data_IF_829584570044
#
_entry.id   IF_829584570044
#
_cell.length_a   1.000
_cell.length_b   1.000
_cell.length_c   1.000
_cell.angle_alpha   90.00
_cell.angle_beta   90.00
_cell.angle_gamma   90.00
#
_symmetry.space_group_name_H-M   'P 1'
#
loop_
_entity.id
_entity.type
_entity.pdbx_description
1 polymer ?
#
# COMPACT_ATOMS: atom_id res chain seq x y z
N UNK A 1 65.43 26.82 -14.59
CA UNK A 1 64.29 27.07 -14.04
C UNK A 1 63.08 26.56 -14.73
N UNK A 2 63.37 25.44 -15.74
CA UNK A 2 62.11 24.63 -16.37
C UNK A 2 61.72 23.26 -15.36
N UNK A 3 63.05 22.98 -14.67
CA UNK A 3 62.56 21.90 -13.03
C UNK A 3 61.94 22.71 -11.91
N UNK A 4 62.15 23.87 -11.88
CA UNK A 4 61.70 24.35 -10.69
C UNK A 4 60.16 24.61 -10.94
N UNK A 5 59.65 25.01 -12.08
CA UNK A 5 58.19 25.00 -12.39
C UNK A 5 57.30 23.71 -12.33
N UNK A 6 58.03 22.47 -12.78
CA UNK A 6 57.65 21.29 -12.69
C UNK A 6 57.33 20.66 -10.90
N UNK A 7 58.27 21.01 -10.53
CA UNK A 7 57.95 20.90 -8.95
C UNK A 7 56.74 21.79 -8.23
N UNK A 8 57.41 23.14 -8.86
CA UNK A 8 55.59 23.75 -8.26
C UNK A 8 54.35 23.97 -8.43
N UNK A 9 54.70 23.05 -10.20
CA UNK A 9 52.94 22.67 -10.55
C UNK A 9 52.41 21.21 -9.51
N UNK A 10 53.24 20.18 -9.32
CA UNK A 10 53.18 19.16 -8.94
C UNK A 10 53.11 19.55 -7.66
N UNK A 11 53.30 20.39 -6.77
CA UNK A 11 53.20 20.47 -5.35
C UNK A 11 51.51 21.74 -5.27
N UNK A 12 51.60 21.81 -6.37
CA UNK A 12 50.08 22.90 -6.25
C UNK A 12 49.29 21.85 -6.76
N UNK A 13 49.15 21.12 -7.44
CA UNK A 13 48.32 19.64 -7.68
C UNK A 13 47.87 18.52 -6.31
N UNK A 14 49.19 18.64 -5.76
CA UNK A 14 48.88 17.32 -4.42
C UNK A 14 48.97 18.55 -3.34
N UNK A 15 48.95 19.86 -3.28
CA UNK A 15 48.13 20.70 -1.93
C UNK A 15 46.58 21.08 -2.59
N UNK A 16 46.31 20.98 -4.26
CA UNK A 16 44.78 20.68 -4.76
C UNK A 16 44.14 19.41 -4.12
N UNK A 17 44.83 18.31 -4.10
CA UNK A 17 44.04 16.91 -3.69
C UNK A 17 44.00 16.76 -2.48
N UNK A 18 45.15 17.74 -1.76
CA UNK A 18 44.47 17.39 -0.38
C UNK A 18 44.19 18.24 0.28
N UNK A 19 43.03 19.54 -0.06
CA UNK A 19 42.04 20.33 0.09
C UNK A 19 41.06 19.55 -0.28
N UNK A 20 40.87 18.80 -1.05
CA UNK A 20 39.36 18.28 -1.43
C UNK A 20 38.93 17.01 -0.69
N UNK A 21 39.80 16.64 0.81
CA UNK A 21 39.72 15.88 1.93
C UNK A 21 39.01 16.50 3.04
N UNK A 22 39.27 17.85 3.22
CA UNK A 22 38.70 18.62 3.96
C UNK A 22 37.34 18.82 3.62
N UNK A 23 36.37 17.48 3.71
CA UNK A 23 35.11 17.67 4.26
C UNK A 23 34.87 18.54 5.11
N UNK A 24 33.71 19.81 5.35
CA UNK A 24 33.55 20.63 5.94
C UNK A 24 33.31 19.19 7.05
N UNK A 25 33.46 19.17 8.44
CA UNK A 25 33.47 19.19 9.56
C UNK A 25 31.78 19.70 9.71
N UNK A 26 30.37 18.63 9.05
CA UNK A 26 29.54 18.72 10.15
C UNK A 26 28.42 19.72 9.33
N UNK A 27 28.14 20.34 8.25
CA UNK A 27 26.80 20.21 8.27
C UNK A 27 25.97 18.65 8.12
N UNK A 28 24.71 18.78 9.09
CA UNK A 28 23.98 17.56 9.39
C UNK A 28 23.36 17.68 8.06
N UNK A 29 23.38 16.48 7.45
CA UNK A 29 22.86 16.13 6.21
C UNK A 29 20.98 16.18 6.19
N UNK A 30 20.66 16.94 5.71
CA UNK A 30 18.95 16.28 5.62
C UNK A 30 18.81 15.56 4.89
N UNK A 31 17.57 14.17 4.92
CA UNK A 31 17.49 13.06 4.23
C UNK A 31 15.57 13.80 3.74
N UNK A 32 15.26 14.03 2.58
CA UNK A 32 14.29 14.31 2.56
C UNK A 32 13.43 13.07 1.59
N UNK A 33 12.20 12.79 2.67
CA UNK A 33 10.67 11.60 2.18
C UNK A 33 9.73 12.26 1.67
N UNK A 34 9.70 12.20 0.56
CA UNK A 34 8.19 12.58 -0.57
C UNK A 34 7.38 11.61 -0.03
N UNK A 35 6.13 12.02 0.56
CA UNK A 35 4.82 11.09 0.38
C UNK A 35 3.79 11.82 -0.21
N UNK A 36 2.84 10.72 -0.56
CA UNK A 36 1.69 10.90 -1.30
C UNK A 36 -0.05 11.55 0.11
N UNK A 37 0.76 10.87 1.57
CA UNK A 37 -0.34 11.79 2.17
C UNK A 37 0.95 12.08 3.78
N UNK A 38 0.39 12.47 4.62
CA UNK A 38 1.39 12.73 5.51
C UNK A 38 1.25 11.56 6.41
N UNK A 39 2.68 11.61 6.52
CA UNK A 39 3.20 10.71 7.38
C UNK A 39 4.74 11.99 8.27
N UNK A 40 5.11 11.60 9.34
CA UNK A 40 6.01 11.97 10.34
C UNK A 40 6.79 11.01 11.34
N UNK A 41 7.84 10.78 10.94
CA UNK A 41 8.54 10.07 11.22
C UNK A 41 10.18 10.69 11.75
N UNK A 42 10.08 12.04 11.86
CA UNK A 42 11.43 12.87 12.28
C UNK A 42 10.90 13.18 13.28
N UNK A 43 12.70 13.56 14.16
CA UNK A 43 12.57 13.76 15.35
C UNK A 43 12.27 14.69 16.35
N UNK A 44 10.64 15.46 15.60
CA UNK A 44 9.96 16.01 16.39
C UNK A 44 10.49 17.14 17.43
N UNK A 45 11.62 17.55 17.72
CA UNK A 45 11.79 18.01 18.60
C UNK A 45 12.24 17.36 19.97
N UNK A 46 12.42 15.61 19.82
CA UNK A 46 12.65 14.78 20.52
C UNK A 46 10.89 14.93 21.94
N UNK A 47 9.72 15.10 21.19
CA UNK A 47 9.04 14.54 21.76
C UNK A 47 7.98 13.47 21.26
N UNK A 48 7.93 12.43 21.18
CA UNK A 48 7.17 11.50 20.05
C UNK A 48 5.49 11.53 20.55
N UNK A 49 4.88 12.62 21.55
CA UNK A 49 3.70 12.95 21.64
C UNK A 49 3.55 13.80 20.75
N UNK A 50 3.94 15.07 20.37
CA UNK A 50 4.24 15.82 19.08
C UNK A 50 3.22 14.90 18.23
N UNK A 51 4.16 13.86 17.66
CA UNK A 51 3.82 13.22 16.06
C UNK A 51 2.13 12.91 16.40
N UNK A 52 2.18 13.92 14.98
CA UNK A 52 0.03 13.41 15.11
C UNK A 52 -0.33 12.13 14.68
N UNK A 53 0.59 10.98 14.02
CA UNK A 53 0.66 10.02 14.17
C UNK A 53 1.05 9.10 14.98
N UNK A 54 1.48 9.32 16.38
CA UNK A 54 1.74 8.69 17.53
C UNK A 54 -0.14 7.67 17.97
N UNK A 55 0.33 6.80 17.45
CA UNK A 55 -0.92 6.01 18.20
C UNK A 55 -0.57 5.31 19.48
N UNK A 56 0.35 5.72 20.26
CA UNK A 56 1.08 5.10 22.27
C UNK A 56 0.98 3.38 21.49
N UNK A 57 1.40 3.00 20.32
CA UNK A 57 1.79 1.32 20.17
C UNK A 57 3.65 1.10 20.59
N UNK A 58 3.87 -0.13 21.09
CA UNK A 58 4.78 0.18 20.75
C UNK A 58 6.04 -0.07 19.70
N UNK A 59 5.25 -0.46 18.50
CA UNK A 59 5.82 0.01 17.72
C UNK A 59 6.42 1.14 17.42
N UNK A 60 5.30 2.65 17.18
CA UNK A 60 5.90 3.99 16.94
C UNK A 60 6.96 4.26 17.97
N UNK A 61 6.72 3.71 19.46
CA UNK A 61 7.82 4.05 20.76
C UNK A 61 9.56 3.45 20.12
N UNK A 62 9.06 2.08 18.99
CA UNK A 62 10.29 1.44 18.80
C UNK A 62 11.17 2.42 17.51
N UNK A 63 9.83 3.31 16.71
CA UNK A 63 10.48 3.38 15.51
C UNK A 63 10.73 4.68 15.96
N UNK A 64 10.44 5.91 16.70
CA UNK A 64 10.58 6.90 17.04
C UNK A 64 12.21 7.02 17.80
N UNK A 65 12.41 5.68 18.50
CA UNK A 65 13.47 5.48 19.34
C UNK A 65 14.64 5.13 18.15
N UNK A 66 14.39 4.34 17.12
CA UNK A 66 15.26 4.08 15.88
C UNK A 66 15.50 5.03 15.21
N UNK A 67 14.54 5.89 14.93
CA UNK A 67 14.91 7.46 14.14
C UNK A 67 16.32 8.15 14.49
N UNK A 68 16.17 8.46 15.60
CA UNK A 68 16.42 8.84 16.38
C UNK A 68 18.34 8.31 16.78
N UNK A 69 18.41 7.25 16.65
CA UNK A 69 20.06 6.58 16.60
C UNK A 69 20.29 6.53 15.21
N UNK A 70 19.27 6.75 14.42
CA UNK A 70 19.55 6.53 12.77
C UNK A 70 20.28 7.91 12.45
N UNK A 71 19.47 8.76 12.85
CA UNK A 71 20.12 10.27 12.56
C UNK A 71 21.45 10.38 13.42
N UNK A 72 21.71 9.68 14.74
CA UNK A 72 23.15 10.29 15.45
C UNK A 72 23.96 9.31 14.78
N UNK A 73 23.81 8.19 13.82
CA UNK A 73 24.75 7.19 13.84
C UNK A 73 24.83 7.17 11.86
N UNK A 74 24.19 8.06 11.35
CA UNK A 74 24.63 8.85 9.75
C UNK A 74 25.08 9.91 9.77
N UNK A 75 24.69 10.63 10.94
CA UNK A 75 24.55 12.44 11.14
C UNK A 75 24.17 12.94 9.70
N UNK A 76 22.54 12.94 10.12
CA UNK A 76 21.37 12.86 9.26
C UNK A 76 20.80 13.66 10.32
N UNK A 77 19.43 14.12 9.06
CA UNK A 77 17.80 14.62 9.65
C UNK A 77 17.05 14.05 8.62
N UNK A 78 15.96 13.53 9.13
CA UNK A 78 14.56 13.22 8.30
C UNK A 78 13.94 14.33 8.17
N UNK A 79 13.43 14.48 6.94
CA UNK A 79 12.29 15.40 7.03
C UNK A 79 11.52 15.00 5.86
N UNK A 80 9.97 15.01 6.16
CA UNK A 80 8.84 14.35 5.00
C UNK A 80 8.11 15.50 4.95
N UNK A 81 7.82 15.61 3.42
CA UNK A 81 7.03 16.48 2.35
C UNK A 81 5.88 15.91 1.61
N UNK A 82 4.69 15.89 2.77
CA UNK A 82 3.19 15.60 1.55
C UNK A 82 3.60 16.43 0.44
N UNK A 83 3.76 15.60 -0.71
CA UNK A 83 3.65 16.18 -2.19
C UNK A 83 1.91 16.02 -2.44
N UNK A 84 1.11 15.23 -1.49
CA UNK A 84 0.17 14.90 -2.44
C UNK A 84 0.23 13.96 -3.54
N UNK A 85 -0.78 13.06 -3.79
CA UNK A 85 -0.44 11.82 -5.05
C UNK A 85 -0.41 12.55 -5.86
N UNK A 86 -1.12 13.53 -6.70
CA UNK A 86 -0.93 14.24 -7.90
C UNK A 86 0.45 14.77 -7.95
N UNK A 87 0.98 15.47 -7.05
CA UNK A 87 2.44 16.49 -6.53
C UNK A 87 3.18 15.18 -6.16
N UNK A 88 3.23 14.14 -6.17
CA UNK A 88 4.76 13.17 -6.26
C UNK A 88 4.26 12.56 -7.67
N UNK A 89 3.43 12.75 -8.23
CA UNK A 89 3.51 12.12 -9.74
C UNK A 89 4.34 13.27 -10.48
N UNK A 90 3.86 14.83 -10.34
CA UNK A 90 4.61 15.59 -10.98
C UNK A 90 6.09 15.81 -10.34
N UNK A 91 6.05 15.81 -9.46
CA UNK A 91 7.38 16.22 -9.09
C UNK A 91 8.50 14.83 -9.19
N UNK A 92 8.41 13.42 -9.26
CA UNK A 92 9.38 12.56 -9.83
C UNK A 92 9.61 12.85 -11.36
N UNK A 93 8.54 12.97 -12.16
CA UNK A 93 8.23 13.12 -13.66
C UNK A 93 9.07 14.21 -13.99
N UNK A 94 8.83 15.65 -13.08
CA UNK A 94 9.70 16.68 -13.49
C UNK A 94 10.87 17.03 -13.51
N UNK A 95 11.55 16.77 -11.52
CA UNK A 95 12.40 16.70 -11.01
C UNK A 95 13.66 16.25 -11.54
N UNK A 96 13.68 14.99 -11.71
CA UNK A 96 14.34 13.99 -12.06
C UNK A 96 14.89 14.29 -13.33
N UNK A 97 14.17 14.48 -14.44
CA UNK A 97 14.29 14.98 -15.56
C UNK A 97 15.05 16.25 -15.83
N UNK A 98 14.81 17.00 -14.97
CA UNK A 98 15.70 18.82 -14.42
C UNK A 98 17.12 18.15 -14.38
N UNK A 99 17.20 16.85 -13.17
CA UNK A 99 18.66 16.35 -12.75
C UNK A 99 18.68 16.90 -11.33
N UNK A 100 17.52 17.15 -10.94
CA UNK A 100 17.54 17.98 -9.53
C UNK A 100 16.28 17.70 -8.78
N UNK A 101 16.53 15.98 -8.10
CA UNK A 101 15.39 15.39 -7.66
C UNK A 101 14.67 16.30 -6.43
N UNK A 102 13.62 16.20 -5.94
CA UNK A 102 13.24 17.52 -5.17
C UNK A 102 13.38 16.57 -4.00
N UNK A 103 13.62 15.36 -3.29
CA UNK A 103 13.45 14.71 -2.39
C UNK A 103 14.54 13.17 -2.74
N UNK A 104 15.20 13.15 -1.46
CA UNK A 104 15.94 12.01 -1.74
C UNK A 104 15.25 10.56 -1.89
N UNK A 105 14.30 10.27 -1.16
CA UNK A 105 13.48 9.19 -1.29
C UNK A 105 11.83 9.81 -1.90
N UNK A 106 11.19 8.94 -2.51
CA UNK A 106 9.93 9.07 -2.82
C UNK A 106 8.94 7.39 -1.61
N UNK A 107 8.03 7.87 -1.32
CA UNK A 107 7.08 6.88 -0.17
C UNK A 107 5.69 7.02 -1.17
N UNK A 108 5.38 5.95 -2.13
CA UNK A 108 4.59 6.36 -3.07
C UNK A 108 3.85 5.06 -3.39
N UNK A 109 2.31 4.68 -3.71
CA UNK A 109 1.99 3.47 -4.20
C UNK A 109 2.49 3.09 -5.68
N UNK A 110 2.51 1.64 -5.80
CA UNK A 110 3.08 0.97 -6.87
C UNK A 110 2.41 1.84 -8.71
N UNK A 111 1.30 2.26 -8.48
CA UNK A 111 0.59 2.67 -9.59
C UNK A 111 1.58 4.27 -9.42
N UNK A 112 2.61 4.99 -9.21
CA UNK A 112 3.11 6.26 -9.88
C UNK A 112 4.46 5.08 -9.49
N UNK A 113 4.76 4.52 -8.98
CA UNK A 113 6.34 4.09 -8.72
C UNK A 113 6.70 3.24 -9.89
N UNK A 114 5.85 2.21 -10.34
CA UNK A 114 6.23 1.29 -11.47
C UNK A 114 6.39 2.23 -12.85
N UNK A 115 5.54 3.50 -13.19
CA UNK A 115 5.82 4.34 -14.30
C UNK A 115 7.54 4.86 -14.43
N UNK A 116 7.25 5.57 -12.39
CA UNK A 116 8.59 6.19 -12.66
C UNK A 116 9.64 5.20 -13.50
N UNK A 117 9.34 4.35 -12.88
CA UNK A 117 10.86 3.16 -12.66
C UNK A 117 11.09 2.73 -14.54
N UNK A 118 9.89 2.38 -14.66
CA UNK A 118 9.84 2.44 -16.85
C UNK A 118 10.25 3.23 -17.51
N UNK A 119 10.31 4.42 -17.00
CA UNK A 119 10.70 5.84 -17.40
C UNK A 119 11.95 5.86 -17.34
N UNK A 120 12.60 5.59 -16.24
CA UNK A 120 14.22 5.29 -15.98
C UNK A 120 14.61 6.31 -14.72
N UNK A 121 13.58 7.08 -14.61
CA UNK A 121 13.37 7.90 -13.19
C UNK A 121 13.94 7.23 -11.49
N UNK A 122 13.89 5.97 -11.44
CA UNK A 122 14.20 5.51 -10.54
C UNK A 122 15.96 5.02 -10.55
N UNK A 123 16.15 5.28 -9.46
CA UNK A 123 18.00 4.34 -9.38
C UNK A 123 17.68 2.60 -8.99
N UNK A 124 18.63 2.19 -10.24
CA UNK A 124 18.59 0.63 -9.57
C UNK A 124 19.69 0.59 -8.96
N UNK A 125 19.45 0.16 -8.11
CA UNK A 125 20.45 -0.31 -7.18
C UNK A 125 21.38 -1.44 -7.42
N UNK A 126 21.43 -1.95 -8.28
CA UNK A 126 22.30 -2.69 -8.44
C UNK A 126 23.83 -2.10 -8.77
N UNK A 127 23.51 -0.89 -9.40
CA UNK A 127 24.65 0.01 -9.86
C UNK A 127 24.96 0.56 -8.86
N UNK A 128 24.52 0.51 -7.58
CA UNK A 128 24.97 1.67 -6.54
C UNK A 128 25.42 0.52 -5.66
N UNK A 129 24.90 -0.20 -5.05
CA UNK A 129 24.79 -1.19 -3.87
C UNK A 129 25.87 -3.31 -4.34
N UNK A 130 26.84 -3.16 -3.08
CA UNK A 130 27.18 -4.89 -4.06
C UNK A 130 26.99 -5.73 -4.70
N UNK A 131 26.83 -6.67 -5.32
CA UNK A 131 26.55 -7.81 -6.21
C UNK A 131 25.71 -9.10 -5.00
N UNK A 132 26.54 -8.85 -4.19
CA UNK A 132 26.14 -9.98 -2.74
C UNK A 132 25.24 -9.43 -2.01
N UNK A 133 24.90 -7.97 -1.90
CA UNK A 133 23.69 -7.65 -0.74
C UNK A 133 22.61 -8.42 -0.90
N UNK A 134 22.09 -8.65 0.36
CA UNK A 134 20.60 -9.59 0.66
C UNK A 134 19.57 -8.75 -0.20
N UNK A 135 19.23 -7.92 -0.31
CA UNK A 135 18.00 -7.08 -1.31
C UNK A 135 18.14 -7.06 -2.74
N UNK A 136 19.67 -7.10 -3.60
CA UNK A 136 20.26 -7.39 -4.51
C UNK A 136 19.71 -9.03 -5.00
N UNK A 137 20.18 -10.09 -4.18
CA UNK A 137 20.22 -11.29 -4.09
C UNK A 137 18.17 -11.71 -3.67
N UNK A 138 17.33 -10.94 -3.59
CA UNK A 138 16.23 -11.09 -3.10
C UNK A 138 15.70 -11.98 -1.86
N UNK A 139 17.18 -12.03 -0.96
CA UNK A 139 16.55 -12.77 0.36
C UNK A 139 16.71 -11.75 1.77
N UNK A 140 16.22 -10.47 1.40
CA UNK A 140 16.57 -9.88 2.70
C UNK A 140 15.10 -9.76 3.75
N UNK A 141 15.43 -9.77 4.87
CA UNK A 141 14.08 -10.11 5.69
C UNK A 141 13.44 -8.29 6.11
N UNK A 142 14.21 -7.42 5.49
CA UNK A 142 13.99 -6.25 5.85
C UNK A 142 12.79 -5.66 4.99
N UNK A 143 13.87 -5.89 3.32
CA UNK A 143 13.38 -5.33 2.41
C UNK A 143 13.11 -6.33 1.11
N UNK A 144 11.97 -6.04 0.80
CA UNK A 144 11.97 -7.24 -0.68
C UNK A 144 11.94 -5.51 -1.82
N UNK A 145 11.68 -6.23 -3.20
CA UNK A 145 11.32 -5.04 -4.26
C UNK A 145 10.65 -6.30 -5.32
N UNK A 146 9.94 -5.33 -5.86
CA UNK A 146 8.76 -5.17 -7.20
C UNK A 146 9.56 -5.43 -8.43
N UNK A 147 9.59 -7.18 -8.57
CA UNK A 147 10.17 -7.31 -10.28
C UNK A 147 9.15 -6.62 -11.21
N UNK A 148 10.25 -5.57 -11.60
CA UNK A 148 8.78 -5.10 -12.73
C UNK A 148 8.80 -6.07 -14.31
N UNK A 149 9.93 -7.18 -13.96
CA UNK A 149 10.29 -7.84 -15.37
C UNK A 149 11.38 -7.67 -16.02
N UNK A 150 11.84 -6.25 -15.58
CA UNK A 150 13.26 -5.69 -16.02
C UNK A 150 14.34 -6.40 -15.29
N UNK A 151 14.30 -7.14 -14.25
CA UNK A 151 15.45 -7.81 -13.43
C UNK A 151 16.12 -6.53 -12.52
N UNK A 152 15.75 -5.45 -12.76
CA UNK A 152 15.93 -3.88 -12.07
C UNK A 152 15.63 -4.09 -10.58
N UNK A 153 16.34 -3.65 -9.75
CA UNK A 153 16.43 -3.57 -8.19
C UNK A 153 16.28 -2.21 -7.84
N UNK A 154 14.63 -1.76 -8.34
CA UNK A 154 14.26 -0.29 -8.03
C UNK A 154 13.04 0.06 -7.33
N UNK A 155 12.26 -0.84 -7.04
CA UNK A 155 11.04 -0.77 -6.12
C UNK A 155 10.81 -1.23 -5.34
N UNK A 156 11.77 -0.72 -4.20
CA UNK A 156 11.44 -1.66 -2.93
C UNK A 156 10.01 -1.20 -1.81
N UNK A 157 10.26 -2.40 -0.77
CA UNK A 157 8.83 -2.81 -0.31
C UNK A 157 9.54 -2.92 1.30
N UNK A 158 8.87 -2.01 2.13
CA UNK A 158 9.03 -2.69 3.83
C UNK A 158 8.47 -4.54 3.86
N UNK A 159 9.29 -5.33 4.35
CA UNK A 159 8.61 -6.92 4.69
C UNK A 159 8.56 -6.74 6.09
N UNK A 160 7.10 -6.43 6.23
CA UNK A 160 6.25 -6.40 7.78
C UNK A 160 5.26 -6.78 7.31
N UNK A 161 4.27 -6.95 8.29
CA UNK A 161 3.34 -7.90 8.64
C UNK A 161 2.12 -7.43 7.45
N UNK A 162 1.70 -5.78 7.84
CA UNK A 162 0.61 -5.25 7.07
C UNK A 162 0.85 -5.39 5.66
N UNK A 163 2.08 -5.84 4.83
CA UNK A 163 2.07 -5.58 3.84
C UNK A 163 2.24 -7.15 3.66
N UNK A 164 2.45 -8.52 4.25
CA UNK A 164 2.20 -9.61 3.70
C UNK A 164 0.79 -10.42 4.53
N UNK A 165 0.29 -9.86 5.30
CA UNK A 165 -0.91 -11.04 6.06
C UNK A 165 -2.50 -10.48 5.96
N UNK A 166 -2.46 -8.84 5.58
CA UNK A 166 -3.45 -8.02 5.80
C UNK A 166 -4.36 -8.17 4.67
N UNK A 167 -5.39 -8.39 3.91
CA UNK A 167 -6.47 -7.91 2.85
C UNK A 167 -6.12 -6.34 2.71
N UNK A 168 -6.09 -6.02 1.45
CA UNK A 168 -5.99 -4.54 1.54
C UNK A 168 -7.23 -4.22 0.74
N UNK A 169 -8.26 -4.54 0.41
CA UNK A 169 -9.37 -4.50 -0.17
C UNK A 169 -10.71 -5.50 0.13
N UNK A 170 -10.69 -6.18 1.48
CA UNK A 170 -11.41 -7.11 1.75
C UNK A 170 -12.68 -6.92 1.19
N UNK A 171 -14.35 -8.20 1.02
CA UNK A 171 -15.12 -7.57 0.77
C UNK A 171 -16.04 -7.57 2.39
N UNK A 172 -16.87 -6.33 2.55
CA UNK A 172 -17.32 -6.28 3.63
C UNK A 172 -18.95 -6.51 3.77
N UNK A 173 -19.78 -6.92 4.41
CA UNK A 173 -21.32 -7.02 4.35
C UNK A 173 -22.04 -6.05 5.61
N UNK A 174 -23.06 -5.50 5.45
CA UNK A 174 -24.13 -5.46 6.29
C UNK A 174 -24.84 -6.52 7.31
N UNK A 175 -25.05 -6.86 8.30
CA UNK A 175 -25.14 -8.25 8.91
C UNK A 175 -26.54 -7.75 8.93
N UNK A 176 -27.24 -6.84 9.82
CA UNK A 176 -28.10 -6.35 9.65
C UNK A 176 -29.30 -6.59 8.10
N UNK A 177 -28.77 -6.13 7.33
CA UNK A 177 -29.40 -6.22 6.02
C UNK A 177 -29.70 -7.31 5.67
N UNK A 178 -28.44 -8.73 5.77
CA UNK A 178 -28.74 -9.89 5.45
C UNK A 178 -30.04 -10.56 6.07
N UNK A 179 -29.86 -10.44 7.97
CA UNK A 179 -30.95 -10.82 8.61
C UNK A 179 -32.32 -10.50 8.18
N UNK A 180 -32.45 -9.17 7.73
CA UNK A 180 -33.92 -8.07 7.71
C UNK A 180 -34.41 -8.98 6.47
N UNK A 181 -33.40 -9.61 5.41
CA UNK A 181 -34.00 -10.29 4.53
C UNK A 181 -34.02 -11.56 4.35
N UNK A 182 -34.13 -11.95 5.46
CA UNK A 182 -34.02 -13.86 6.17
C UNK A 182 -33.33 -14.39 4.54
N UNK A 183 -32.08 -13.85 4.69
CA UNK A 183 -30.72 -14.57 3.71
C UNK A 183 -29.90 -15.37 4.81
N UNK A 184 -29.41 -16.44 4.14
CA UNK A 184 -27.92 -17.00 4.77
C UNK A 184 -27.05 -16.11 5.16
N UNK A 185 -26.68 -16.35 6.55
CA UNK A 185 -25.33 -15.82 6.44
C UNK A 185 -23.89 -16.01 5.56
N UNK A 186 -23.52 -14.95 4.68
CA UNK A 186 -22.62 -15.39 3.51
C UNK A 186 -21.53 -15.90 4.24
N UNK A 187 -20.85 -16.33 5.73
CA UNK A 187 -19.72 -17.15 6.43
C UNK A 187 -19.90 -18.49 6.34
N UNK A 188 -21.50 -18.61 6.39
CA UNK A 188 -21.66 -20.50 6.02
C UNK A 188 -21.95 -21.09 4.91
N UNK A 189 -21.83 -20.19 3.71
CA UNK A 189 -21.67 -20.19 2.39
C UNK A 189 -19.68 -20.39 2.22
N UNK A 190 -19.33 -19.54 2.63
CA UNK A 190 -17.64 -19.38 2.69
C UNK A 190 -17.46 -21.13 3.01
N UNK A 191 -17.68 -21.42 4.24
CA UNK A 191 -16.99 -22.56 4.87
C UNK A 191 -17.77 -23.50 4.10
N UNK A 192 -18.09 -23.36 3.00
CA UNK A 192 -19.13 -24.66 1.92
C UNK A 192 -19.05 -24.65 0.84
N UNK A 193 -18.05 -23.91 0.30
CA UNK A 193 -17.20 -23.43 -0.90
C UNK A 193 -18.49 -22.77 -2.04
N UNK A 194 -19.57 -22.58 -1.23
CA UNK A 194 -21.14 -22.17 -1.96
C UNK A 194 -21.24 -20.67 -2.01
N UNK A 195 -19.74 -19.60 -1.51
CA UNK A 195 -19.14 -18.19 -2.02
C UNK A 195 -19.30 -17.91 -3.69
N UNK A 196 -20.17 -17.59 -4.34
CA UNK A 196 -19.81 -18.00 -5.47
C UNK A 196 -20.51 -16.52 -6.28
N UNK A 197 -20.07 -16.01 -7.11
CA UNK A 197 -20.43 -14.82 -8.53
C UNK A 197 -21.92 -15.14 -8.56
N UNK A 198 -22.29 -16.18 -8.64
CA UNK A 198 -24.23 -16.57 -8.67
C UNK A 198 -24.95 -16.37 -7.70
N UNK A 199 -24.24 -16.88 -6.45
CA UNK A 199 -24.92 -16.34 -5.04
C UNK A 199 -24.69 -15.32 -4.49
N UNK A 200 -23.75 -14.29 -4.93
CA UNK A 200 -23.32 -12.80 -4.67
C UNK A 200 -24.31 -12.09 -5.56
N UNK A 201 -24.98 -12.25 -6.32
CA UNK A 201 -25.12 -11.87 -7.33
C UNK A 201 -27.04 -11.61 -7.09
N UNK A 202 -27.64 -13.37 -6.33
CA UNK A 202 -28.50 -13.28 -5.91
C UNK A 202 -28.90 -12.17 -4.62
N UNK A 203 -27.69 -12.62 -3.66
CA UNK A 203 -27.94 -11.68 -2.31
C UNK A 203 -28.05 -10.38 -2.89
N UNK A 204 -27.39 -9.59 -4.16
CA UNK A 204 -27.25 -8.47 -4.19
C UNK A 204 -28.59 -8.07 -4.62
N UNK A 205 -29.20 -8.59 -5.82
CA UNK A 205 -31.17 -8.57 -6.20
C UNK A 205 -32.05 -8.57 -4.82
N UNK A 206 -31.47 -9.34 -4.17
CA UNK A 206 -32.75 -9.36 -2.85
C UNK A 206 -32.61 -8.15 -2.12
N UNK A 207 -30.93 -7.75 -1.57
CA UNK A 207 -31.01 -6.44 -0.66
C UNK A 207 -30.87 -5.14 -1.71
N UNK A 208 -30.82 -5.14 -2.59
CA UNK A 208 -31.40 -4.08 -3.54
C UNK A 208 -33.01 -3.07 -3.94
N UNK A 209 -33.30 -2.70 -2.98
CA UNK A 209 -34.34 -1.71 -2.86
C UNK A 209 -34.93 -0.41 -3.09
N UNK A 210 -36.30 0.18 -3.61
CA UNK A 210 -36.64 1.33 -3.44
C UNK A 210 -37.83 0.98 -2.38
N UNK A 211 -37.19 2.06 -1.05
CA UNK A 211 -37.95 2.05 -0.25
C UNK A 211 -39.38 2.75 0.30
N UNK A 212 -39.49 3.83 -0.84
CA UNK A 212 -40.77 4.95 -0.60
C UNK A 212 -41.39 4.75 -1.86
N UNK A 213 -41.22 3.91 -2.74
CA UNK A 213 -42.01 3.40 -3.94
C UNK A 213 -41.93 4.52 -4.62
N UNK A 214 -40.87 5.44 -5.37
CA UNK A 214 -41.00 6.60 -6.30
C UNK A 214 -40.24 5.58 -7.71
N UNK A 215 -39.89 4.57 -7.49
CA UNK A 215 -39.66 3.99 -8.63
C UNK A 215 -37.77 4.57 -8.98
N UNK A 216 -37.26 4.95 -8.15
CA UNK A 216 -35.84 4.84 -7.79
C UNK A 216 -35.35 4.30 -6.80
N UNK A 217 -33.56 3.70 -6.91
CA UNK A 217 -33.12 2.58 -5.86
C UNK A 217 -33.02 3.21 -4.78
N UNK A 218 -33.23 3.26 -3.85
CA UNK A 218 -32.35 4.05 -2.08
C UNK A 218 -31.21 3.08 -1.89
N UNK A 219 -31.55 1.98 -1.91
CA UNK A 219 -30.43 0.90 -1.50
C UNK A 219 -29.80 0.20 -2.37
N UNK A 220 -28.65 -0.03 -2.33
CA UNK A 220 -28.45 -0.91 -3.61
C UNK A 220 -27.76 -2.17 -2.69
N UNK A 221 -27.29 -2.88 -3.48
CA UNK A 221 -26.92 -4.04 -3.15
C UNK A 221 -24.98 -4.63 -3.17
N UNK A 222 -24.84 -3.82 -4.21
CA UNK A 222 -23.42 -3.46 -4.08
C UNK A 222 -22.91 -1.99 -4.69
N UNK A 223 -21.98 -1.60 -3.83
CA UNK A 223 -20.93 -0.21 -4.40
C UNK A 223 -19.80 -0.51 -4.45
N UNK A 224 -18.75 -0.05 -4.94
CA UNK A 224 -17.34 -0.18 -4.77
C UNK A 224 -16.51 0.76 -5.66
N UNK A 225 -15.24 1.24 -5.84
CA UNK A 225 -14.23 1.93 -6.50
C UNK A 225 -14.16 0.84 -7.88
N UNK A 226 -14.25 1.29 -9.36
CA UNK A 226 -14.20 0.17 -10.40
C UNK A 226 -12.47 0.10 -9.81
N UNK A 227 -11.70 0.20 -9.44
CA UNK A 227 -10.33 -0.66 -9.46
C UNK A 227 -10.19 -1.33 -8.49
N UNK A 228 -10.89 -1.80 -7.30
CA UNK A 228 -11.40 -1.98 -6.08
C UNK A 228 -11.90 -2.91 -6.22
N UNK A 229 -13.35 -2.98 -7.40
CA UNK A 229 -13.84 -4.20 -7.38
C UNK A 229 -13.66 -5.28 -8.48
N UNK A 230 -12.88 -4.47 -9.68
CA UNK A 230 -13.02 -5.32 -10.89
C UNK A 230 -11.31 -6.14 -10.84
N UNK A 231 -10.20 -5.50 -10.04
CA UNK A 231 -9.17 -6.62 -9.66
C UNK A 231 -9.70 -7.97 -9.13
N UNK A 232 -10.19 -7.26 -7.76
CA UNK A 232 -10.82 -8.74 -7.13
C UNK A 232 -11.65 -9.68 -7.55
N UNK A 233 -12.67 -9.55 -8.56
CA UNK A 233 -13.34 -10.30 -9.40
C UNK A 233 -12.39 -10.84 -10.56
N UNK A 234 -11.45 -10.19 -11.07
CA UNK A 234 -10.27 -10.45 -12.00
C UNK A 234 -9.43 -11.91 -11.46
N UNK A 235 -9.01 -11.59 -9.78
CA UNK A 235 -8.53 -12.61 -9.18
C UNK A 235 -9.20 -13.59 -8.44
N UNK A 236 -10.23 -13.42 -8.15
CA UNK A 236 -11.41 -14.71 -7.26
C UNK A 236 -11.98 -15.39 -8.67
N UNK A 237 -11.64 -15.00 -10.05
CA UNK A 237 -12.01 -15.98 -11.17
C UNK A 237 -11.14 -16.60 -11.32
N UNK A 238 -9.74 -16.50 -10.80
CA UNK A 238 -8.00 -17.29 -10.87
C UNK A 238 -7.90 -17.09 -11.62
N UNK A 239 -8.36 -15.66 -13.00
CA UNK A 239 -6.96 -14.95 -13.63
C UNK A 239 -5.98 -13.95 -12.77
N UNK A 240 -5.44 -12.72 -13.63
CA UNK A 240 -4.87 -11.72 -13.80
C UNK A 240 -5.09 -10.82 -14.73
N UNK A 241 -4.74 -9.24 -14.95
CA UNK A 241 -4.69 -9.14 -15.50
C UNK A 241 -3.67 -8.57 -17.06
N UNK A 242 -2.56 -9.34 -16.27
CA UNK A 242 -1.25 -9.22 -17.04
C UNK A 242 -0.39 -10.83 -15.95
N UNK A 243 -0.06 -11.19 -17.36
CA UNK A 243 1.20 -12.64 -16.79
C UNK A 243 2.14 -12.31 -17.13
N UNK A 244 3.23 -11.59 -16.02
CA UNK A 244 4.51 -11.16 -16.36
C UNK A 244 4.42 -9.87 -16.70
N UNK A 245 4.79 -9.63 -18.20
CA UNK A 245 5.23 -8.60 -18.97
C UNK A 245 4.17 -8.61 -19.86
N UNK A 246 3.28 -9.63 -20.08
CA UNK A 246 2.11 -10.16 -21.33
C UNK A 246 0.81 -9.49 -20.76
N UNK A 247 0.16 -8.75 -21.55
CA UNK A 247 -1.02 -8.31 -21.29
C UNK A 247 -2.07 -9.85 -21.43
N UNK A 248 -2.85 -9.80 -20.25
CA UNK A 248 -4.10 -10.56 -20.47
C UNK A 248 -5.54 -10.02 -20.35
N UNK A 249 -5.63 -8.75 -20.42
CA UNK A 249 -7.18 -8.02 -20.21
C UNK A 249 -8.02 -8.38 -21.69
N UNK A 250 -7.36 -9.31 -22.60
CA UNK A 250 -7.91 -9.94 -23.41
C UNK A 250 -8.53 -11.45 -23.85
N UNK A 251 -8.20 -11.85 -22.22
CA UNK A 251 -8.37 -13.09 -22.23
C UNK A 251 -10.11 -13.61 -22.37
N UNK A 252 -10.38 -14.67 -22.54
CA UNK A 252 -11.86 -14.70 -22.11
C UNK A 252 -11.89 -14.52 -20.45
N UNK A 253 -11.51 -14.84 -20.14
CA UNK A 253 -11.28 -15.09 -18.44
C UNK A 253 -11.99 -13.79 -17.45
N UNK A 254 -10.82 -12.31 -18.45
CA UNK A 254 -11.40 -11.24 -17.94
C UNK A 254 -12.50 -10.93 -19.15
N UNK A 255 -12.85 -11.19 -20.16
CA UNK A 255 -13.79 -10.80 -20.76
C UNK A 255 -15.58 -11.35 -19.97
N UNK A 256 -15.31 -12.62 -19.08
CA UNK A 256 -16.01 -12.51 -18.08
C UNK A 256 -16.36 -11.65 -17.13
N UNK A 257 -15.48 -11.41 -16.56
CA UNK A 257 -15.69 -10.24 -15.18
C UNK A 257 -16.04 -9.18 -15.84
N UNK A 258 -15.67 -8.85 -17.05
CA UNK A 258 -16.42 -7.63 -17.56
C UNK A 258 -17.81 -7.73 -17.61
N UNK A 259 -18.06 -8.69 -18.26
CA UNK A 259 -19.95 -8.99 -18.45
C UNK A 259 -20.43 -9.11 -16.90
N UNK A 260 -19.69 -9.83 -15.92
CA UNK A 260 -20.26 -10.06 -14.54
C UNK A 260 -20.32 -8.91 -14.09
N UNK A 261 -19.57 -7.55 -14.31
CA UNK A 261 -19.86 -6.12 -13.86
C UNK A 261 -20.69 -5.50 -14.40
N UNK A 262 -20.67 -5.52 -15.41
CA UNK A 262 -22.06 -5.08 -16.54
C UNK A 262 -23.17 -5.71 -16.60
N UNK A 263 -23.44 -6.99 -16.29
CA UNK A 263 -24.92 -7.34 -15.77
C UNK A 263 -25.00 -6.84 -14.43
N UNK A 264 -23.98 -6.75 -13.29
CA UNK A 264 -24.49 -6.02 -12.27
C UNK A 264 -25.10 -4.79 -12.48
N UNK A 265 -24.53 -3.90 -13.28
CA UNK A 265 -24.23 -2.42 -13.30
C UNK A 265 -25.73 -2.24 -14.06
N UNK A 266 -25.99 -3.05 -15.39
CA UNK A 266 -26.45 -2.19 -16.17
C UNK A 266 -27.94 -2.94 -16.59
N UNK A 267 -27.85 -4.56 -16.33
CA UNK A 267 -29.25 -5.54 -15.92
C UNK A 267 -30.01 -5.63 -14.92
N UNK A 268 -28.66 -6.09 -13.94
CA UNK A 268 -29.97 -6.21 -12.51
C UNK A 268 -29.83 -4.72 -12.11
N UNK A 269 -29.21 -4.28 -12.10
CA UNK A 269 -29.34 -2.22 -11.71
C UNK A 269 -28.53 -2.55 -9.80
N UNK A 270 -28.13 -3.51 -9.53
CA UNK A 270 -28.22 -3.53 -8.40
C UNK A 270 -26.70 -2.53 -7.67
N UNK A 271 -25.61 -2.53 -8.57
CA UNK A 271 -24.42 -1.83 -8.33
C UNK A 271 -24.55 -0.26 -7.78
N UNK A 272 -24.56 0.57 -7.03
CA UNK A 272 -24.17 1.94 -6.91
C UNK A 272 -23.65 2.71 -7.71
N UNK A 273 -24.55 3.62 -8.86
CA UNK A 273 -23.81 4.71 -9.95
C UNK A 273 -22.73 5.37 -9.50
N UNK A 274 -21.07 5.41 -9.53
CA UNK A 274 -20.56 6.50 -8.77
C UNK A 274 -20.60 7.44 -10.45
N UNK A 275 -21.02 8.51 -9.52
CA UNK A 275 -21.01 9.72 -10.07
C UNK A 275 -19.60 9.98 -10.40
N UNK A 276 -18.88 11.03 -11.18
CA UNK A 276 -17.67 11.18 -11.41
C UNK A 276 -17.22 12.42 -10.41
N UNK A 277 -18.07 13.05 -10.33
CA UNK A 277 -18.03 14.70 -9.38
C UNK A 277 -17.64 13.63 -7.49
N UNK A 278 -18.56 12.45 -7.22
CA UNK A 278 -18.39 11.72 -5.80
C UNK A 278 -17.32 10.83 -5.30
N UNK A 279 -16.20 11.48 -6.24
CA UNK A 279 -15.09 10.69 -5.62
C UNK A 279 -14.97 8.98 -5.03
N UNK A 280 -13.86 8.64 -5.31
CA UNK A 280 -13.28 7.03 -4.90
C UNK A 280 -14.36 6.69 -3.65
N UNK A 281 -14.71 7.05 -2.20
CA UNK A 281 -14.90 7.13 -1.40
C UNK A 281 -16.80 7.20 -0.76
N UNK A 282 -17.26 7.56 -2.33
CA UNK A 282 -18.56 7.35 -2.01
C UNK A 282 -19.38 6.50 -1.58
N UNK A 283 -18.82 5.09 -1.73
CA UNK A 283 -19.78 3.53 -1.56
C UNK A 283 -19.61 3.49 -0.17
N UNK A 284 -18.41 4.05 0.45
CA UNK A 284 -18.15 3.21 1.82
C UNK A 284 -19.01 4.11 2.69
N UNK A 285 -19.21 5.92 2.59
CA UNK A 285 -20.04 6.46 3.25
C UNK A 285 -21.61 6.31 2.92
N UNK A 286 -22.46 5.80 2.13
CA UNK A 286 -23.39 5.38 1.86
C UNK A 286 -23.21 3.81 2.62
N UNK A 287 -22.15 2.45 2.18
CA UNK A 287 -22.51 1.41 3.26
C UNK A 287 -22.90 2.16 4.76
N UNK A 288 -22.19 3.06 5.25
CA UNK A 288 -22.11 3.35 6.70
C UNK A 288 -23.56 3.88 7.02
N UNK A 289 -23.89 4.49 6.19
CA UNK A 289 -25.23 5.13 5.98
C UNK A 289 -26.44 3.53 5.84
N UNK A 290 -26.01 2.52 5.76
CA UNK A 290 -27.06 1.80 5.30
C UNK A 290 -27.35 1.75 3.95
N UNK A 291 -27.30 1.99 3.31
CA UNK A 291 -27.57 1.94 1.75
C UNK A 291 -26.92 1.58 0.95
N UNK A 292 -25.68 0.66 1.30
CA UNK A 292 -24.73 -0.78 0.43
C UNK A 292 -24.81 -1.72 1.13
N UNK A 293 -25.25 -2.60 1.02
CA UNK A 293 -25.09 -3.73 1.60
C UNK A 293 -23.84 -4.14 1.80
N UNK A 294 -22.94 -4.78 0.19
CA UNK A 294 -21.57 -5.32 0.21
C UNK A 294 -20.93 -3.38 -0.28
N UNK A 295 -19.42 -3.89 0.26
CA UNK A 295 -18.55 -2.80 -0.53
C UNK A 295 -17.54 -3.27 0.06
N UNK A 296 -16.27 -2.97 -0.76
CA UNK A 296 -14.54 -3.08 -0.43
C UNK A 296 -14.43 -1.89 0.34
N UNK A 297 -13.44 -2.57 1.61
CA UNK A 297 -13.46 -1.76 2.65
C UNK A 297 -11.95 -2.28 3.00
N UNK A 298 -10.62 -1.31 3.18
CA UNK A 298 -9.15 -1.31 3.82
C UNK A 298 -9.45 -1.39 5.16
N UNK A 299 -8.65 -1.83 5.88
CA UNK A 299 -8.36 -1.85 7.52
C UNK A 299 -8.05 -0.35 7.80
N UNK A 300 -7.12 0.81 7.22
CA UNK A 300 -7.11 1.74 7.70
C UNK A 300 -8.14 2.73 6.99
N UNK A 301 -9.55 2.21 6.63
CA UNK A 301 -10.59 3.33 6.60
C UNK A 301 -10.94 2.89 7.71
N UNK A 302 -10.70 2.30 8.59
CA UNK A 302 -11.37 2.04 10.36
C UNK A 302 -11.22 2.95 11.06
N UNK A 303 -9.73 3.60 10.77
CA UNK A 303 -8.92 4.13 12.26
C UNK A 303 -9.99 5.21 12.34
N UNK A 304 -10.29 5.45 13.40
CA UNK A 304 -11.13 6.91 13.93
C UNK A 304 -10.74 7.93 14.01
N UNK A 305 -9.32 8.07 13.85
CA UNK A 305 -8.66 9.02 13.98
C UNK A 305 -8.04 10.14 12.66
N UNK A 306 -8.75 9.51 11.38
CA UNK A 306 -8.78 9.84 10.33
C UNK A 306 -10.06 10.48 9.78
N UNK A 307 -10.39 11.93 9.18
CA UNK A 307 -11.12 12.23 8.54
C UNK A 307 -11.70 11.53 7.77
N UNK A 308 -11.71 9.83 7.14
CA UNK A 308 -12.46 9.37 6.23
C UNK A 308 -13.91 8.97 6.60
N UNK A 309 -14.50 9.53 5.98
CA UNK A 309 -15.80 9.07 5.44
C UNK A 309 -16.88 7.72 6.33
N UNK A 310 -15.93 7.04 6.21
CA UNK A 310 -16.23 5.78 7.18
C UNK A 310 -16.92 6.05 8.73
N UNK A 311 -16.36 6.81 9.21
CA UNK A 311 -16.88 7.13 10.73
C UNK A 311 -17.24 8.55 10.82
N UNK A 312 -18.26 8.56 11.36
CA UNK A 312 -18.69 10.27 11.53
C UNK A 312 -18.37 10.74 12.49
N UNK A 313 -16.83 11.97 12.82
CA UNK A 313 -16.62 12.62 13.38
C UNK A 313 -17.37 12.77 14.59
N UNK A 314 -18.83 12.59 14.97
CA UNK A 314 -19.83 13.15 16.22
C UNK A 314 -20.71 11.49 16.39
N UNK A 315 -20.06 10.67 15.94
CA UNK A 315 -20.66 9.08 16.06
C UNK A 315 -19.55 8.25 15.69
N UNK A 316 -18.24 7.58 16.00
CA UNK A 316 -17.39 6.50 15.17
C UNK A 316 -17.91 5.42 15.26
N UNK A 317 -19.16 5.09 15.73
CA UNK A 317 -20.34 3.77 15.97
C UNK A 317 -20.82 3.71 14.62
N UNK A 318 -20.78 2.12 14.09
CA UNK A 318 -22.08 1.33 12.88
C UNK A 318 -23.27 1.11 13.50
N UNK A 319 -24.34 1.73 13.56
CA UNK A 319 -25.25 1.11 13.76
C UNK A 319 -25.96 -0.66 13.34
N UNK A 320 -24.72 -1.04 12.72
CA UNK A 320 -24.98 -2.52 12.19
C UNK A 320 -23.67 -3.39 12.55
N UNK A 321 -23.46 -4.57 12.97
CA UNK A 321 -22.58 -5.31 12.52
C UNK A 321 -22.23 -5.40 11.26
N UNK A 322 -20.68 -4.80 11.00
CA UNK A 322 -20.26 -5.31 9.70
C UNK A 322 -18.81 -6.60 9.76
N UNK A 323 -19.00 -7.50 8.89
CA UNK A 323 -18.60 -8.68 8.95
C UNK A 323 -17.74 -8.57 7.38
N UNK A 324 -16.72 -8.72 7.71
CA UNK A 324 -15.80 -9.11 6.23
C UNK A 324 -15.88 -10.96 5.68
N UNK A 325 -15.59 -11.02 4.32
CA UNK A 325 -15.64 -11.83 3.85
C UNK A 325 -15.04 -11.76 2.32
N UNK A 326 -14.17 -13.23 2.16
CA UNK A 326 -13.32 -13.33 0.99
C UNK A 326 -14.64 -13.02 -0.31
N UNK A 327 -13.77 -12.32 -1.17
CA UNK A 327 -14.46 -11.98 -2.59
C UNK A 327 -15.24 -13.26 -3.13
N UNK A 328 -16.34 -12.89 -4.02
CA UNK A 328 -16.72 -14.45 -4.35
C UNK A 328 -17.03 -15.04 -5.26
N UNK A 329 -16.27 -16.51 -5.17
CA UNK A 329 -15.52 -17.12 -6.62
C UNK A 329 -16.09 -17.24 -7.57
N UNK A 330 -15.49 -16.72 -8.81
CA UNK A 330 -15.43 -16.72 -10.26
C UNK A 330 -15.74 -18.43 -10.44
N UNK A 331 -15.70 -18.24 -11.62
CA UNK A 331 -16.39 -19.12 -12.59
C UNK A 331 -15.34 -20.41 -12.84
N UNK A 332 -14.07 -19.60 -12.86
CA UNK A 332 -12.39 -20.76 -13.18
C UNK A 332 -11.86 -20.22 -11.88
N UNK A 333 -12.70 -19.62 -10.71
CA UNK A 333 -12.10 -19.87 -9.41
C UNK A 333 -11.66 -21.09 -8.83
N UNK A 334 -10.79 -21.07 -7.07
CA UNK A 334 -11.19 -22.01 -6.43
C UNK A 334 -11.12 -21.38 -5.14
N UNK A 335 -12.54 -22.04 -4.20
CA UNK A 335 -12.17 -21.17 -2.94
C UNK A 335 -11.48 -21.42 -1.73
N UNK A 336 -10.61 -22.80 -1.96
CA UNK A 336 -9.58 -23.17 -1.21
C UNK A 336 -8.23 -22.11 -1.28
N UNK A 337 -8.22 -21.52 -2.59
CA UNK A 337 -6.86 -20.43 -3.19
C UNK A 337 -7.51 -18.89 -3.88
N UNK A 338 -8.77 -18.74 -2.97
CA UNK A 338 -9.32 -17.50 -3.62
C UNK A 338 -8.27 -16.51 -3.25
N UNK A 339 -7.88 -15.84 -4.63
CA UNK A 339 -7.11 -14.72 -4.05
C UNK A 339 -7.74 -13.36 -4.62
N UNK A 340 -7.36 -11.76 -3.82
CA UNK A 340 -7.73 -10.82 -3.96
C UNK A 340 -6.51 -9.79 -4.10
N UNK A 341 -6.81 -8.86 -5.03
CA UNK A 341 -5.69 -7.74 -4.73
C UNK A 341 -5.12 -7.51 -3.74
N UNK A 342 -3.68 -7.15 -4.08
CA UNK A 342 -2.69 -6.35 -2.86
C UNK A 342 -2.65 -5.21 -3.70
N UNK A 343 -2.39 -4.37 -2.97
CA UNK A 343 -1.99 -3.15 -3.67
C UNK A 343 -0.71 -2.55 -2.38
N UNK A 344 0.67 -2.41 -2.82
CA UNK A 344 1.58 -2.10 -2.21
C UNK A 344 1.61 -0.49 -2.37
N UNK A 345 0.97 -0.14 -1.32
CA UNK A 345 1.11 1.19 -1.09
C UNK A 345 2.21 1.79 -0.03
N UNK A 346 3.33 1.27 -0.42
CA UNK A 346 4.30 2.19 0.59
C UNK A 346 5.56 1.01 -0.61
N UNK A 347 5.88 1.83 -1.73
CA UNK A 347 6.75 1.43 -2.86
C UNK A 347 8.17 2.96 -2.18
N UNK A 348 8.91 2.59 -1.84
CA UNK A 348 9.94 3.24 -1.68
C UNK A 348 11.64 3.13 -2.57
N UNK A 349 11.49 4.51 -3.17
CA UNK A 349 11.83 4.63 -4.74
C UNK A 349 12.83 5.88 -4.19
N UNK A 350 14.02 5.42 -4.62
CA UNK A 350 15.66 6.55 -4.80
C UNK A 350 15.23 7.35 -6.39
N UNK A 351 15.25 8.55 -6.11
CA UNK A 351 15.51 9.32 -7.79
C UNK A 351 16.55 9.14 -8.15
N UNK A 352 16.60 8.78 -9.87
CA UNK A 352 18.20 9.24 -10.08
C UNK A 352 18.36 10.86 -10.14
N UNK A 353 19.73 11.05 -10.28
CA UNK A 353 20.62 12.14 -9.54
C UNK A 353 20.17 12.43 -8.16
N UNK A 354 20.05 12.17 -7.26
CA UNK A 354 20.13 12.23 -5.67
C UNK A 354 21.07 12.03 -5.74
N UNK A 355 21.80 12.38 -4.67
CA UNK A 355 22.88 12.89 -4.01
C UNK A 355 23.68 11.58 -3.12
N UNK A 356 24.76 10.73 -3.32
CA UNK A 356 25.30 9.97 -2.62
C UNK A 356 24.13 8.48 -2.93
N UNK A 357 23.18 7.89 -3.82
CA UNK A 357 22.19 6.87 -3.44
C UNK A 357 22.32 5.61 -2.13
N UNK A 358 23.70 5.28 -2.02
CA UNK A 358 24.22 4.22 -1.25
C UNK A 358 23.76 4.89 0.20
N UNK A 359 24.31 5.71 0.24
CA UNK A 359 24.12 6.99 1.69
C UNK A 359 22.25 6.63 1.97
N UNK A 360 21.85 6.88 1.00
CA UNK A 360 20.20 7.28 1.54
C UNK A 360 19.56 5.82 1.33
N UNK A 361 20.28 4.87 0.76
CA UNK A 361 19.85 3.77 0.52
C UNK A 361 20.06 2.92 2.42
N UNK A 362 21.17 2.73 2.62
CA UNK A 362 21.64 2.45 4.17
C UNK A 362 20.64 3.05 5.02
N UNK A 363 20.61 4.15 5.01
CA UNK A 363 19.80 5.21 5.95
C UNK A 363 18.14 4.93 5.66
N UNK A 364 17.71 5.10 4.56
CA UNK A 364 16.12 3.62 4.45
C UNK A 364 16.26 2.70 4.90
N UNK A 365 17.09 1.88 4.81
CA UNK A 365 16.97 0.28 5.12
C UNK A 365 17.16 0.40 6.79
N UNK A 366 18.17 1.30 7.31
CA UNK A 366 18.24 1.28 8.80
C UNK A 366 16.52 1.84 9.53
N UNK A 367 16.55 2.68 8.98
CA UNK A 367 15.16 3.20 9.14
C UNK A 367 13.67 2.40 9.38
N UNK A 368 13.22 1.43 7.86
CA UNK A 368 12.62 -0.02 7.70
C UNK A 368 12.99 -0.88 8.54
N UNK A 369 14.26 -1.20 9.26
CA UNK A 369 14.79 -2.01 10.28
C UNK A 369 14.30 -1.20 11.59
N UNK A 370 13.44 -0.88 12.19
CA UNK A 370 12.99 -0.59 13.36
C UNK A 370 12.94 -1.54 14.23
N UNK A 371 12.74 -2.59 13.88
CA UNK A 371 12.77 -4.06 14.63
C UNK A 371 14.09 -4.73 15.10
N UNK A 372 14.99 -4.13 14.72
CA UNK A 372 16.24 -4.60 14.79
C UNK A 372 16.46 -5.92 14.53
N UNK A 373 16.27 -6.51 12.96
CA UNK A 373 16.63 -7.40 12.50
C UNK A 373 18.17 -7.78 11.96
N UNK A 374 18.76 -8.91 13.16
CA UNK A 374 20.33 -8.86 12.39
C UNK A 374 20.27 -10.34 12.42
N UNK A 375 20.81 -10.61 11.16
CA UNK A 375 20.63 -12.62 10.72
C UNK A 375 22.03 -13.27 11.53
N UNK A 376 23.14 -11.98 12.25
CA UNK A 376 24.32 -12.79 13.00
C UNK A 376 23.97 -12.51 14.02
N UNK A 377 22.71 -12.60 14.84
CA UNK A 377 22.37 -12.33 16.14
C UNK A 377 22.08 -14.16 16.47
N UNK A 378 22.36 -14.14 18.30
CA UNK A 378 22.24 -15.54 18.52
C UNK A 378 21.23 -16.40 18.13
N UNK A 379 20.29 -16.01 17.83
CA UNK A 379 18.66 -16.55 17.54
C UNK A 379 18.78 -16.54 15.70
N UNK A 380 19.62 -15.85 14.82
CA UNK A 380 19.65 -15.54 13.54
C UNK A 380 18.25 -14.76 13.42
N UNK A 381 18.07 -13.60 14.61
CA UNK A 381 17.21 -12.83 14.26
C UNK A 381 15.07 -13.37 14.10
N UNK A 382 15.55 -14.07 14.53
CA UNK A 382 14.24 -14.59 15.50
C UNK A 382 13.45 -13.75 16.26
N UNK A 383 14.06 -13.16 16.93
CA UNK A 383 13.04 -12.37 18.07
C UNK A 383 12.71 -10.95 17.42
N UNK A 384 13.71 -10.51 16.77
CA UNK A 384 13.32 -9.35 15.78
C UNK A 384 12.02 -9.60 14.79
N UNK A 385 11.92 -10.46 13.88
CA UNK A 385 10.98 -10.75 12.93
C UNK A 385 9.92 -11.13 13.94
N UNK A 386 10.07 -11.78 15.18
CA UNK A 386 8.40 -12.31 15.99
C UNK A 386 7.93 -10.56 16.73
N UNK A 387 8.91 -9.94 16.76
CA UNK A 387 8.44 -8.32 16.98
C UNK A 387 7.71 -7.80 15.35
N UNK A 388 8.26 -7.64 14.70
CA UNK A 388 7.91 -7.05 13.36
C UNK A 388 6.23 -7.89 12.82
N UNK A 389 5.88 -9.51 13.42
CA UNK A 389 5.08 -9.78 13.46
C UNK A 389 4.05 -10.14 14.42
N UNK A 390 4.45 -9.29 15.45
CA UNK A 390 3.30 -9.58 16.48
C UNK A 390 2.37 -8.25 16.41
N UNK A 391 0.97 -8.35 16.08
CA UNK A 391 -0.08 -7.80 15.97
C UNK A 391 -0.57 -6.60 16.65
N UNK A 392 0.25 -6.81 18.21
CA UNK A 392 -0.14 -5.40 19.28
C UNK A 392 0.93 -4.43 18.95
N UNK A 393 2.54 -4.98 18.29
CA UNK A 393 3.36 -4.38 18.15
C UNK A 393 3.17 -3.32 16.82
N UNK A 394 2.43 -4.15 16.02
CA UNK A 394 2.15 -3.57 14.45
C UNK A 394 1.22 -2.42 14.57
N UNK A 395 0.23 -2.71 15.88
CA UNK A 395 -0.45 -1.40 16.11
C UNK A 395 -1.36 -0.82 15.41
N UNK A 396 -1.14 0.36 14.31
CA UNK A 396 -2.51 0.75 13.39
C UNK A 396 -3.50 -0.28 13.24
N UNK A 397 -3.11 -1.42 12.68
CA UNK A 397 -3.82 -2.35 11.92
C UNK A 397 -4.67 -2.91 13.24
N UNK A 398 -4.05 -3.06 14.21
CA UNK A 398 -4.92 -3.89 15.42
C UNK A 398 -4.82 -2.37 16.58
N UNK A 399 -4.37 -1.76 16.88
CA UNK A 399 -4.22 -0.62 18.19
C UNK A 399 -5.44 0.12 17.67
N UNK A 400 -6.19 0.96 16.60
CA UNK A 400 -6.83 1.51 16.84
C UNK A 400 -8.04 1.06 16.72
N UNK A 401 -8.25 -0.74 15.96
CA UNK A 401 -9.83 -1.56 15.74
C UNK A 401 -9.50 -2.15 17.57
N UNK A 402 -8.42 -2.72 17.87
CA UNK A 402 -8.63 -3.22 19.44
C UNK A 402 -8.91 -2.31 20.64
N UNK A 403 -8.92 -0.85 20.08
CA UNK A 403 -9.40 -0.21 21.78
C UNK A 403 -11.04 0.42 21.40
N UNK A 404 -11.33 0.27 19.99
CA UNK A 404 -12.85 0.98 19.96
C UNK A 404 -13.40 -0.34 18.96
N UNK A 405 -13.16 -1.44 18.50
CA UNK A 405 -13.87 -2.32 17.89
C UNK A 405 -13.38 -3.77 18.48
N UNK A 406 -14.99 -5.16 18.83
CA UNK A 406 -14.43 -6.14 19.39
C UNK A 406 -14.07 -7.04 17.71
N UNK A 407 -12.82 -7.18 17.64
CA UNK A 407 -12.09 -7.86 16.13
C UNK A 407 -12.80 -9.22 15.97
N UNK A 408 -13.22 -9.96 17.04
CA UNK A 408 -13.77 -10.77 16.87
C UNK A 408 -15.49 -10.80 16.12
N UNK A 409 -16.14 -9.78 16.49
CA UNK A 409 -17.31 -9.47 15.75
C UNK A 409 -17.58 -9.13 14.22
N UNK A 410 -15.93 -8.35 13.63
CA UNK A 410 -16.05 -8.29 12.60
C UNK A 410 -15.27 -9.48 11.62
N UNK A 411 -14.92 -10.45 11.37
CA UNK A 411 -14.42 -12.09 11.17
C UNK A 411 -13.14 -10.98 10.83
N UNK A 412 -12.66 -10.37 11.76
CA UNK A 412 -10.71 -10.19 11.47
C UNK A 412 -10.20 -11.32 11.11
N UNK A 413 -10.39 -12.14 11.63
CA UNK A 413 -9.09 -14.03 10.77
C UNK A 413 -9.77 -14.01 9.54
N UNK A 414 -11.06 -13.50 9.01
CA UNK A 414 -10.54 -14.15 7.49
C UNK A 414 -10.27 -12.82 6.43
N UNK A 415 -9.95 -11.73 7.02
CA UNK A 415 -9.27 -10.48 6.73
C UNK A 415 -7.72 -10.99 6.65
N UNK A 416 -6.99 -11.64 7.47
CA UNK A 416 -5.75 -12.28 7.77
C UNK A 416 -5.32 -13.29 6.70
N UNK A 417 -7.08 -14.53 7.18
CA UNK A 417 -6.16 -15.52 6.33
C UNK A 417 -6.78 -15.53 4.29
N UNK A 418 -7.12 -14.31 4.23
CA UNK A 418 -7.23 -13.24 2.67
C UNK A 418 -6.25 -12.75 2.93
N UNK A 419 -5.08 -12.30 3.56
CA UNK A 419 -4.19 -11.35 3.32
C UNK A 419 -3.03 -12.76 2.77
N UNK A 420 -3.18 -13.93 2.96
CA UNK A 420 -2.15 -15.53 2.85
C UNK A 420 -2.20 -16.02 1.53
N UNK A 421 -3.20 -15.32 0.72
CA UNK A 421 -3.46 -14.89 -0.58
C UNK A 421 -3.74 -14.62 -1.47
N UNK A 422 -2.95 -13.27 -1.14
CA UNK A 422 -3.22 -12.36 -1.88
C UNK A 422 -2.13 -12.06 -3.26
N UNK A 423 -2.54 -11.76 -3.89
CA UNK A 423 -1.75 -11.82 -5.36
C UNK A 423 -1.30 -10.39 -6.01
N UNK A 424 -0.31 -10.38 -6.27
CA UNK A 424 -0.10 -8.65 -6.60
C UNK A 424 0.43 -8.94 -8.25
N UNK A 425 -0.99 -8.04 -8.99
CA UNK A 425 -0.74 -7.37 -10.03
C UNK A 425 -0.41 -6.59 -10.57
N UNK A 426 0.83 -6.58 -11.21
CA UNK A 426 1.72 -5.03 -11.27
C UNK A 426 1.31 -4.75 -12.47
N UNK A 427 0.60 -4.89 -13.25
CA UNK A 427 0.01 -4.45 -14.40
C UNK A 427 -1.66 -3.09 -13.86
N UNK A 428 -2.34 -4.50 -13.09
CA UNK A 428 -3.63 -4.07 -12.42
C UNK A 428 -3.28 -3.21 -11.85
N UNK A 429 -2.80 -2.99 -10.91
CA UNK A 429 -2.27 -1.60 -9.44
C UNK A 429 -1.94 -0.34 -10.38
N UNK A 430 -1.40 -0.59 -12.03
CA UNK A 430 -1.40 0.66 -12.80
C UNK A 430 -2.84 0.94 -13.43
N UNK A 431 -3.63 0.40 -13.35
CA UNK A 431 -4.95 0.71 -13.94
C UNK A 431 -6.09 1.70 -12.49
N UNK A 432 -5.58 1.53 -11.19
CA UNK A 432 -6.16 2.59 -10.11
C UNK A 432 -6.24 3.67 -10.59
N UNK A 433 -4.97 4.44 -11.30
CA UNK A 433 -4.58 5.75 -11.61
C UNK A 433 -5.07 5.77 -13.37
N UNK A 434 -6.29 5.51 -13.61
CA UNK A 434 -6.87 4.72 -14.67
C UNK A 434 -7.18 6.23 -15.68
N UNK A 435 -6.42 7.39 -15.81
CA UNK A 435 -6.03 7.28 -17.56
C UNK A 435 -5.24 6.80 -18.73
N UNK A 436 -4.37 5.80 -18.09
CA UNK A 436 -3.31 5.05 -19.17
C UNK A 436 -3.80 3.98 -19.65
N UNK A 437 -3.76 2.69 -18.84
CA UNK A 437 -3.60 1.00 -19.65
C UNK A 437 -5.18 0.90 -19.90
N UNK A 438 -6.14 0.90 -19.42
CA UNK A 438 -7.95 0.27 -19.46
C UNK A 438 -8.26 1.27 -20.51
N UNK A 439 -8.13 2.02 -20.93
CA UNK A 439 -8.57 3.71 -22.07
C UNK A 439 -8.04 3.36 -23.49
N UNK A 440 -6.92 2.92 -23.27
CA UNK A 440 -6.40 2.90 -25.26
C UNK A 440 -6.52 1.18 -25.14
#
# INVERSE_FOLDING_TARGET
MKKFAALLLALTMVLGMATITASAEGSERVITIGTTYDVYWDSFDGSIDANPYYTGTVADEMMFAKVKQIEDKWNVKFEYINLTYAGAKESINTSVLAGTPDVDVYMMDLALAAPAAANGYVTDLRDVLPADNAVIQGKDAVLSYIDTGSGAVQLLCANNAENMVAATMPLAFNLQMIEDANLEDPRDLVERGEWTWEKFREYCKVLTKDTDGDGNIDVYGFGGWPGDYFMNFVMSNGTNVAATVTENLSSPEVGEVLQFIQDLNLVDKVMYPIPEENGWDVCRCLYRDGKVAFTPIAAWIMDSNKDYAFQHPEDPTLDFDMVFIPWPVGPHGNAETNAQKVTANACYVIPVGVEDPGLVYNVLYDLLNWYNYDPNSEDGGAAALAIRDDPETLGWWYGVTAKDIDLQDYNFEVMMEMGRHQMLDRYGSLGDDAELPLRE
#
